data_IF_363208560962
#
_entry.id   IF_363208560962
#
_cell.length_a   1.000
_cell.length_b   1.000
_cell.length_c   1.000
_cell.angle_alpha   90.00
_cell.angle_beta   90.00
_cell.angle_gamma   90.00
#
_symmetry.space_group_name_H-M   'P 1'
#
loop_
_entity.id
_entity.type
_entity.pdbx_description
1 polymer ?
#
# COMPACT_ATOMS: atom_id res chain seq x y z
N UNK A 1 4.02 -2.58 -18.64
CA UNK A 1 4.36 -3.06 -19.73
C UNK A 1 4.28 -2.98 -21.06
N UNK A 2 3.35 -2.69 -21.80
CA UNK A 2 2.62 -2.17 -22.84
C UNK A 2 3.76 -0.91 -23.34
N UNK A 3 3.55 0.03 -22.41
CA UNK A 3 4.26 1.38 -22.75
C UNK A 3 5.55 1.22 -23.17
N UNK A 4 6.66 0.60 -21.66
CA UNK A 4 7.94 0.41 -21.34
C UNK A 4 8.24 -0.95 -21.57
N UNK A 5 8.86 -1.10 -22.74
CA UNK A 5 9.66 -2.71 -23.27
C UNK A 5 10.98 -2.17 -23.14
N UNK A 6 12.02 -3.14 -22.37
CA UNK A 6 13.16 -2.73 -22.75
C UNK A 6 13.63 -2.73 -23.62
N UNK A 7 14.58 -1.65 -24.10
CA UNK A 7 15.12 -1.17 -25.03
C UNK A 7 14.35 -1.21 -26.27
N UNK A 8 12.94 -0.63 -26.28
CA UNK A 8 12.13 -0.01 -27.29
C UNK A 8 11.45 1.70 -26.45
N UNK A 9 11.55 2.38 -27.52
CA UNK A 9 11.10 3.39 -27.26
C UNK A 9 9.40 3.23 -27.09
N UNK A 10 9.48 4.55 -25.63
CA UNK A 10 7.84 3.93 -25.37
C UNK A 10 6.67 4.30 -26.01
N UNK A 11 5.46 3.66 -25.98
CA UNK A 11 4.54 3.53 -26.90
C UNK A 11 3.72 4.51 -26.14
N UNK A 12 3.26 5.75 -27.06
CA UNK A 12 2.26 6.91 -26.68
C UNK A 12 0.83 6.48 -26.78
N UNK A 13 0.42 5.47 -27.32
CA UNK A 13 -0.90 4.71 -27.63
C UNK A 13 -0.83 3.21 -26.94
N UNK A 14 -2.31 3.26 -26.02
CA UNK A 14 -1.66 1.79 -26.06
C UNK A 14 -3.43 1.38 -26.77
N UNK A 15 -3.47 0.04 -27.10
CA UNK A 15 -4.56 -0.91 -27.91
C UNK A 15 -5.73 -0.34 -27.44
N UNK A 16 -7.04 -0.13 -28.40
CA UNK A 16 -8.20 0.10 -27.73
C UNK A 16 -8.75 -0.86 -27.05
N UNK A 17 -8.52 -2.32 -27.07
CA UNK A 17 -9.08 -3.93 -26.63
C UNK A 17 -8.52 -3.85 -24.83
N UNK A 18 -7.32 -3.03 -24.61
CA UNK A 18 -6.71 -2.82 -23.00
C UNK A 18 -6.76 -1.85 -22.50
N UNK A 19 -7.37 -0.54 -23.40
CA UNK A 19 -7.65 0.60 -22.78
C UNK A 19 -8.83 1.44 -22.55
N UNK A 20 -9.69 0.64 -23.55
CA UNK A 20 -11.24 0.58 -22.90
C UNK A 20 -11.67 0.29 -21.59
N UNK A 21 -11.44 -1.43 -21.61
CA UNK A 21 -11.50 -1.57 -20.25
C UNK A 21 -10.66 -0.85 -18.67
N UNK A 22 -9.68 -0.85 -18.93
CA UNK A 22 -9.13 -0.24 -18.06
C UNK A 22 -9.59 1.34 -17.27
N UNK A 23 -9.82 2.04 -18.62
CA UNK A 23 -10.47 3.06 -18.15
C UNK A 23 -11.89 3.44 -17.75
N UNK A 24 -12.64 2.23 -18.17
CA UNK A 24 -13.86 2.28 -17.55
C UNK A 24 -14.21 1.80 -15.83
N UNK A 25 -13.40 0.73 -15.68
CA UNK A 25 -12.36 0.95 -14.17
C UNK A 25 -11.82 0.96 -13.60
N UNK A 26 -11.34 2.33 -14.15
CA UNK A 26 -10.82 3.30 -13.64
C UNK A 26 -11.69 4.51 -12.89
N UNK A 27 -12.04 4.55 -13.79
CA UNK A 27 -13.73 5.72 -13.55
C UNK A 27 -14.22 5.07 -12.36
N UNK A 28 -14.99 4.28 -12.47
CA UNK A 28 -15.62 3.49 -11.18
C UNK A 28 -14.94 3.51 -10.03
N UNK A 29 -13.47 3.63 -10.06
CA UNK A 29 -12.58 3.19 -8.87
C UNK A 29 -12.46 5.21 -8.45
N UNK A 30 -12.63 5.85 -8.77
CA UNK A 30 -12.21 6.96 -9.05
C UNK A 30 -11.52 7.39 -9.22
N UNK A 31 -10.14 6.82 -9.77
CA UNK A 31 -8.69 6.52 -10.07
C UNK A 31 -8.26 7.22 -11.26
N UNK A 32 -7.27 7.73 -11.54
CA UNK A 32 -6.59 8.08 -12.85
C UNK A 32 -6.27 6.37 -13.42
N UNK A 33 -6.42 5.86 -14.86
CA UNK A 33 -5.79 4.70 -15.26
C UNK A 33 -4.81 4.41 -15.58
N UNK A 34 -3.77 4.31 -14.33
CA UNK A 34 -2.00 4.38 -14.54
C UNK A 34 -1.75 3.58 -13.18
N UNK A 35 -1.10 2.73 -13.80
CA UNK A 35 -0.50 1.96 -12.42
C UNK A 35 0.16 2.81 -11.02
N UNK A 36 -0.37 2.65 -10.08
CA UNK A 36 -0.61 3.63 -9.04
C UNK A 36 0.18 3.19 -7.38
N UNK A 37 0.35 3.59 -6.38
CA UNK A 37 0.88 3.47 -4.89
C UNK A 37 0.01 2.06 -4.67
N UNK A 38 -1.44 2.35 -4.91
CA UNK A 38 -2.24 1.72 -3.99
C UNK A 38 -2.67 0.61 -5.12
N UNK A 39 -2.15 0.40 -6.05
CA UNK A 39 -2.34 -0.73 -7.24
C UNK A 39 -1.24 -1.71 -7.15
N UNK A 40 0.47 -1.00 -6.75
CA UNK A 40 1.53 -1.72 -7.16
C UNK A 40 2.17 -2.17 -5.70
N UNK A 41 1.94 -1.66 -4.72
CA UNK A 41 1.99 -2.20 -3.35
C UNK A 41 0.89 -2.57 -2.70
N UNK A 42 0.04 -1.50 -2.09
CA UNK A 42 -1.21 -1.47 -1.46
C UNK A 42 -2.14 -2.93 -1.30
N UNK A 43 -1.97 -3.60 -2.74
CA UNK A 43 -3.19 -4.27 -3.11
C UNK A 43 -2.27 -5.72 -3.92
N UNK A 44 -1.16 -5.65 -4.23
CA UNK A 44 0.01 -6.55 -5.16
C UNK A 44 0.89 -7.14 -4.13
N UNK A 45 0.37 -7.80 -2.80
CA UNK A 45 0.73 -8.85 -2.35
C UNK A 45 0.24 -10.00 -1.37
N UNK A 46 0.58 -10.46 -0.85
CA UNK A 46 -0.11 -12.06 -0.26
C UNK A 46 0.85 -12.56 1.27
N UNK A 47 0.16 -13.23 1.89
CA UNK A 47 1.25 -13.98 2.90
C UNK A 47 1.55 -15.33 2.61
N UNK A 48 2.45 -15.83 2.19
CA UNK A 48 3.22 -17.35 2.30
C UNK A 48 2.41 -17.77 3.16
N UNK A 49 2.41 -17.76 4.63
CA UNK A 49 2.14 -18.62 5.69
C UNK A 49 0.81 -17.26 6.19
N UNK A 50 -0.37 -17.56 6.24
CA UNK A 50 -1.69 -16.73 6.64
C UNK A 50 -1.82 -16.99 8.19
N UNK A 51 -1.03 -18.01 8.65
CA UNK A 51 -0.97 -17.91 10.23
C UNK A 51 0.32 -17.20 10.84
N UNK A 52 0.89 -16.79 10.06
CA UNK A 52 2.09 -15.96 10.62
C UNK A 52 2.09 -14.15 10.16
N UNK A 53 2.61 -13.74 10.81
CA UNK A 53 2.98 -12.28 10.90
C UNK A 53 3.31 -11.71 9.46
N UNK A 54 2.96 -10.07 9.47
CA UNK A 54 2.64 -9.77 8.05
C UNK A 54 4.56 -9.07 8.77
N UNK A 55 5.60 -9.55 7.96
CA UNK A 55 7.11 -9.57 7.72
C UNK A 55 7.70 -9.47 6.75
N UNK A 56 8.87 -9.30 6.26
CA UNK A 56 9.54 -9.59 5.06
C UNK A 56 9.92 -10.52 4.45
N UNK A 57 9.74 -11.41 5.90
CA UNK A 57 10.22 -13.26 5.50
C UNK A 57 8.85 -13.90 5.02
N UNK A 58 7.43 -13.38 5.31
CA UNK A 58 6.72 -14.31 4.93
C UNK A 58 5.28 -13.61 4.09
N UNK A 59 5.61 -12.34 3.48
CA UNK A 59 5.05 -11.11 2.54
C UNK A 59 5.64 -11.02 1.13
N UNK A 60 5.09 -11.57 0.21
CA UNK A 60 5.56 -12.03 -1.53
C UNK A 60 4.67 -11.28 -2.35
N UNK A 61 5.14 -10.27 -3.31
CA UNK A 61 4.28 -9.87 -4.66
C UNK A 61 3.64 -10.98 -5.64
N UNK A 62 2.34 -10.55 -5.06
CA UNK A 62 1.05 -11.25 -6.69
C UNK A 62 1.80 -10.92 -8.19
N UNK A 63 2.10 -9.65 -8.77
CA UNK A 63 2.69 -9.64 -9.70
C UNK A 63 3.87 -8.37 -9.75
N UNK A 64 5.25 -9.07 -10.70
CA UNK A 64 6.32 -8.06 -10.64
C UNK A 64 6.12 -7.24 -12.05
N UNK A 65 6.79 -6.10 -12.61
CA UNK A 65 6.75 -5.60 -13.36
C UNK A 65 8.14 -5.59 -14.42
N UNK A 66 9.18 -5.74 -13.59
CA UNK A 66 10.77 -6.45 -14.26
C UNK A 66 10.53 -7.64 -13.60
N UNK A 67 10.70 -7.99 -12.73
CA UNK A 67 11.18 -9.03 -11.93
C UNK A 67 12.81 -8.90 -11.05
N UNK A 68 12.88 -9.39 -9.86
CA UNK A 68 13.93 -9.75 -9.38
C UNK A 68 13.85 -9.31 -8.12
N UNK A 69 14.52 -9.54 -7.38
CA UNK A 69 15.09 -9.43 -5.46
C UNK A 69 14.83 -8.38 -4.99
N UNK A 70 15.28 -6.92 -6.03
CA UNK A 70 15.51 -5.47 -5.77
C UNK A 70 14.22 -5.06 -5.81
N UNK A 71 13.40 -5.62 -6.36
CA UNK A 71 11.86 -5.16 -7.22
C UNK A 71 10.59 -5.50 -5.49
N UNK A 72 10.77 -7.10 -5.39
CA UNK A 72 10.25 -7.69 -4.53
C UNK A 72 10.47 -7.13 -3.27
N UNK A 73 11.83 -6.89 -3.02
CA UNK A 73 12.67 -6.19 -1.78
C UNK A 73 11.29 -4.75 -1.94
N UNK A 74 11.60 -3.87 -2.80
CA UNK A 74 11.19 -2.94 -2.91
C UNK A 74 9.88 -2.40 -2.63
N UNK A 75 9.01 -3.32 -2.70
CA UNK A 75 7.54 -3.26 -2.38
C UNK A 75 7.03 -3.81 -1.25
N UNK A 76 7.81 -5.21 -0.66
CA UNK A 76 7.55 -5.84 0.05
C UNK A 76 7.74 -5.05 1.48
N UNK A 77 9.00 -4.55 1.58
CA UNK A 77 9.56 -3.06 2.70
C UNK A 77 7.98 -2.18 2.96
N UNK A 78 7.30 -1.74 1.76
CA UNK A 78 6.18 -0.54 1.81
C UNK A 78 4.99 -1.46 2.43
N UNK A 79 5.07 -2.41 2.53
CA UNK A 79 3.74 -3.32 3.16
C UNK A 79 3.93 -3.45 4.96
N UNK A 80 5.31 -3.57 5.10
CA UNK A 80 5.59 -3.58 6.69
C UNK A 80 5.75 -2.66 6.95
N UNK A 81 5.77 -1.16 6.67
CA UNK A 81 5.94 -0.20 7.26
C UNK A 81 4.36 0.46 7.56
N UNK A 82 3.22 0.26 6.21
CA UNK A 82 2.41 0.70 6.30
C UNK A 82 1.48 0.03 7.39
N UNK A 83 1.78 -1.48 7.60
CA UNK A 83 1.15 -2.49 8.80
C UNK A 83 1.87 -1.43 9.78
N UNK A 84 3.14 -1.60 10.28
CA UNK A 84 3.68 -0.88 10.97
C UNK A 84 3.03 0.49 11.97
N UNK A 85 2.31 1.50 10.53
CA UNK A 85 1.79 2.34 11.28
C UNK A 85 0.90 2.48 10.98
N UNK A 86 -0.33 0.84 10.90
CA UNK A 86 -1.43 0.98 11.02
C UNK A 86 -2.27 1.35 12.43
N UNK A 87 -1.85 1.07 13.58
CA UNK A 87 -1.85 1.08 14.94
C UNK A 87 -2.21 2.95 14.78
N UNK A 88 -1.30 3.78 14.24
CA UNK A 88 -0.89 4.90 14.69
C UNK A 88 -2.17 5.72 14.12
N UNK A 89 -2.57 4.95 12.39
CA UNK A 89 -3.80 5.51 12.00
C UNK A 89 -5.09 5.35 12.64
N UNK A 90 -5.28 4.43 13.24
CA UNK A 90 -6.75 4.03 14.55
C UNK A 90 -6.66 4.88 15.34
N UNK A 91 -5.46 5.22 15.49
CA UNK A 91 -5.43 6.02 17.07
C UNK A 91 -5.37 7.69 16.55
N UNK A 92 -5.23 8.07 15.24
CA UNK A 92 -5.82 9.37 14.79
C UNK A 92 -7.17 9.13 14.41
N UNK A 93 -7.71 8.20 13.95
CA UNK A 93 -9.45 8.16 13.92
C UNK A 93 -10.50 8.46 15.03
N UNK A 94 -9.63 7.55 16.27
CA UNK A 94 -10.36 7.41 17.62
C UNK A 94 -10.09 8.80 18.17
N UNK A 95 -9.02 9.49 18.20
CA UNK A 95 -8.61 10.57 18.62
C UNK A 95 -9.54 12.02 17.80
N UNK A 96 -9.92 11.82 16.56
CA UNK A 96 -10.79 12.62 15.43
C UNK A 96 -12.22 12.63 15.87
N UNK A 97 -12.45 11.53 16.77
CA UNK A 97 -13.79 11.23 17.17
C UNK A 97 -14.69 11.81 18.44
N UNK A 98 -13.19 12.56 19.04
CA UNK A 98 -12.99 12.78 20.55
C UNK A 98 -13.91 13.82 20.84
N UNK A 99 -14.31 14.42 21.68
CA UNK A 99 -15.32 15.86 21.94
C UNK A 99 -14.61 16.24 23.49
N UNK A 100 -15.50 17.53 23.97
CA UNK A 100 -15.39 18.12 24.94
C UNK A 100 -15.60 17.31 26.47
N UNK A 101 -16.48 16.25 26.47
CA UNK A 101 -16.72 14.99 27.21
C UNK A 101 -15.75 14.01 27.32
N UNK A 102 -14.72 13.72 26.33
CA UNK A 102 -13.41 12.51 26.10
C UNK A 102 -12.44 12.67 27.36
N UNK A 103 -12.00 12.24 28.09
CA UNK A 103 -11.16 12.43 29.01
C UNK A 103 -9.35 12.83 28.54
N UNK A 104 -8.89 13.71 29.03
CA UNK A 104 -7.44 13.95 28.44
C UNK A 104 -6.61 12.97 28.32
N UNK A 105 -6.79 12.14 29.55
CA UNK A 105 -5.99 10.88 29.58
C UNK A 105 -5.85 9.87 29.09
N UNK A 106 -7.01 9.71 28.06
CA UNK A 106 -7.12 8.44 27.01
C UNK A 106 -6.67 9.27 26.03
N UNK A 107 -7.10 10.68 25.57
CA UNK A 107 -6.36 11.51 24.71
C UNK A 107 -4.98 11.16 24.85
N UNK A 108 -4.28 11.51 25.64
CA UNK A 108 -2.47 11.29 26.12
C UNK A 108 -2.21 9.90 25.73
N UNK A 109 -2.69 9.16 26.55
CA UNK A 109 -2.28 7.50 26.19
C UNK A 109 -2.75 7.39 24.44
N UNK A 110 -3.46 7.32 23.75
CA UNK A 110 -3.37 7.06 22.31
C UNK A 110 -2.24 7.85 22.11
N UNK A 111 -1.66 9.14 21.92
CA UNK A 111 -0.65 9.88 21.19
C UNK A 111 0.59 9.07 21.88
N UNK A 112 0.72 8.60 22.97
CA UNK A 112 1.92 8.17 23.35
C UNK A 112 2.52 6.54 23.29
N UNK A 113 1.12 5.80 23.41
CA UNK A 113 1.68 4.98 22.80
C UNK A 113 1.72 4.17 21.03
N UNK A 114 0.91 5.16 20.51
CA UNK A 114 0.36 4.73 19.07
C UNK A 114 1.73 5.63 18.48
N UNK A 115 2.36 6.81 18.48
CA UNK A 115 3.39 7.67 17.87
C UNK A 115 4.64 7.60 18.02
N UNK A 116 5.13 6.50 19.41
CA UNK A 116 6.30 5.92 19.40
C UNK A 116 7.05 4.79 18.08
N UNK A 117 7.54 5.23 17.28
CA UNK A 117 8.09 4.09 15.64
C UNK A 117 9.26 3.44 16.03
N UNK A 118 9.82 3.77 17.65
CA UNK A 118 10.92 3.28 18.01
C UNK A 118 11.10 1.72 18.41
N UNK A 119 9.81 1.08 18.66
CA UNK A 119 9.36 -0.21 18.87
C UNK A 119 9.29 -1.62 17.33
N UNK A 120 9.83 -0.72 16.01
CA UNK A 120 9.75 -1.48 15.01
C UNK A 120 11.49 -1.99 15.24
N UNK A 121 11.50 -2.55 15.90
CA UNK A 121 13.22 -3.18 16.07
C UNK A 121 12.70 -4.73 16.11
#
# INVERSE_FOLDING_TARGET
MLIFLEDLEPKSLLPKVISKPWVSLSEKLARPPVLSYASYCLHNWYLIDDSDAIDLDNVALINNFLGGIDEDWFVTIHVCIENAASEAIKACEEIANCNKDSEESSVNELLDNNFNFYSCS
#
